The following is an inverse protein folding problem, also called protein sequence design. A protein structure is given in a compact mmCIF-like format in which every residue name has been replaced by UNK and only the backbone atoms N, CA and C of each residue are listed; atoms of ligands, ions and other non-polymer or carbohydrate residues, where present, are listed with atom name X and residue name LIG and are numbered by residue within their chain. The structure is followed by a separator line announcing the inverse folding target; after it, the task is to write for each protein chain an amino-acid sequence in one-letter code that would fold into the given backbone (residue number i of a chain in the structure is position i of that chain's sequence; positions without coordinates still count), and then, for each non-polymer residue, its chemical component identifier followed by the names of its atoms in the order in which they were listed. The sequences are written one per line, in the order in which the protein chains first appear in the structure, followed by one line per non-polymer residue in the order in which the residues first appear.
data_IF_341984854241
#
_entry.id   IF_341984854241
#
_cell.length_a   1.000
_cell.length_b   1.000
_cell.length_c   1.000
_cell.angle_alpha   90.00
_cell.angle_beta   90.00
_cell.angle_gamma   90.00
#
_symmetry.space_group_name_H-M   'P 1'
#
loop_
_entity.id
_entity.type
_entity.pdbx_description
1 polymer ?
#
# COMPACT_ATOMS: atom_id res chain seq x y z
N UNK A 1 -16.59 5.74 -22.29
CA UNK A 1 -16.10 4.93 -21.14
C UNK A 1 -17.78 4.74 -20.33
N UNK A 2 -18.31 3.31 -20.35
CA UNK A 2 -19.12 2.90 -19.91
C UNK A 2 -19.18 2.97 -17.95
N UNK A 3 -20.04 3.89 -17.64
CA UNK A 3 -20.23 4.38 -15.88
C UNK A 3 -20.20 3.15 -15.52
N UNK A 4 -20.77 1.82 -15.64
CA UNK A 4 -20.72 0.38 -15.34
C UNK A 4 -19.28 0.29 -15.20
N UNK A 5 -18.82 -0.21 -16.29
CA UNK A 5 -16.99 -0.68 -16.24
C UNK A 5 -16.41 1.12 -15.06
N UNK A 6 -16.52 1.42 -15.10
CA UNK A 6 -15.97 2.77 -14.51
C UNK A 6 -16.29 2.18 -13.25
N UNK A 7 -17.40 2.27 -12.45
CA UNK A 7 -18.19 1.97 -10.86
C UNK A 7 -17.49 0.66 -10.90
N UNK A 8 -17.18 -0.23 -11.87
CA UNK A 8 -16.67 -1.85 -11.27
C UNK A 8 -15.01 -1.55 -11.10
N UNK A 9 -14.54 -1.14 -12.01
CA UNK A 9 -12.79 -0.79 -11.87
C UNK A 9 -12.65 0.42 -10.43
N UNK A 10 -13.22 1.40 -9.82
CA UNK A 10 -13.14 1.52 -8.99
C UNK A 10 -13.78 1.00 -7.87
N UNK A 11 -14.70 0.14 -7.63
CA UNK A 11 -14.88 -0.63 -6.67
C UNK A 11 -13.95 -1.89 -6.23
N UNK A 12 -13.08 -2.40 -7.37
CA UNK A 12 -12.36 -3.14 -7.33
C UNK A 12 -11.10 -2.73 -6.82
N UNK A 13 -10.11 -1.08 -7.29
CA UNK A 13 -9.45 -0.36 -6.64
C UNK A 13 -9.55 -0.15 -5.30
N UNK A 14 -10.59 0.41 -5.13
CA UNK A 14 -11.04 0.67 -3.35
C UNK A 14 -10.87 -0.59 -2.48
N UNK A 15 -11.55 -2.09 -2.74
CA UNK A 15 -11.03 -2.84 -2.38
C UNK A 15 -9.98 -3.86 -1.99
N UNK A 16 -9.20 -3.73 -2.99
CA UNK A 16 -7.37 -4.06 -2.92
C UNK A 16 -6.57 -2.94 -2.26
N UNK A 17 -6.91 -1.34 -2.38
CA UNK A 17 -6.68 -0.78 -0.60
C UNK A 17 -7.27 -1.18 0.39
N UNK A 18 -8.62 -1.52 0.60
CA UNK A 18 -8.58 -1.74 1.81
C UNK A 18 -7.97 -2.97 2.20
N UNK A 19 -7.98 -4.20 1.37
CA UNK A 19 -7.16 -4.93 2.01
C UNK A 19 -5.66 -4.98 2.09
N UNK A 20 -5.12 -3.90 1.34
CA UNK A 20 -4.09 -3.16 1.33
C UNK A 20 -3.43 -3.10 2.88
N UNK A 21 -4.23 -1.78 3.30
CA UNK A 21 -4.69 -1.09 4.28
C UNK A 21 -4.58 -1.86 5.40
N UNK A 22 -5.29 -3.47 5.68
CA UNK A 22 -5.82 -4.13 6.64
C UNK A 22 -4.14 -5.33 6.34
N UNK A 23 -3.63 -5.49 5.77
CA UNK A 23 -2.59 -6.25 5.58
C UNK A 23 -0.88 -5.26 6.06
N UNK A 24 -1.28 -4.42 6.08
CA UNK A 24 -0.31 -3.22 6.77
C UNK A 24 -0.41 -3.08 8.13
N UNK A 25 -1.50 -3.83 8.89
CA UNK A 25 -1.80 -3.33 10.05
C UNK A 25 -2.93 -1.88 10.36
N UNK A 26 -3.24 -1.68 9.52
CA UNK A 26 -4.82 -0.63 9.58
C UNK A 26 -5.79 -1.29 9.89
N UNK A 27 -6.01 -0.70 11.22
CA UNK A 27 -7.53 -1.09 11.01
C UNK A 27 -8.67 -0.73 9.94
N UNK A 28 -9.63 -1.68 9.70
CA UNK A 28 -10.10 -2.20 7.92
C UNK A 28 -11.29 -2.54 8.99
N UNK A 29 -12.46 -2.68 8.97
CA UNK A 29 -13.55 -3.03 9.47
C UNK A 29 -14.13 -4.38 8.44
N UNK A 30 -14.60 -5.92 8.94
CA UNK A 30 -15.20 -6.90 8.00
C UNK A 30 -15.70 -6.29 6.50
N UNK A 31 -16.72 -4.93 6.79
CA UNK A 31 -17.55 -5.07 6.01
C UNK A 31 -16.63 -3.84 4.64
N UNK A 32 -15.95 -3.34 4.84
CA UNK A 32 -15.36 -2.55 4.42
C UNK A 32 -14.46 -3.57 3.78
N UNK A 33 -14.01 -4.88 4.06
CA UNK A 33 -13.33 -5.88 3.05
C UNK A 33 -13.87 -6.67 2.45
N UNK A 34 -15.21 -6.78 2.94
CA UNK A 34 -15.86 -7.66 1.75
C UNK A 34 -17.20 -7.28 1.61
N UNK A 35 -17.07 -5.06 0.87
CA UNK A 35 -17.97 -4.91 0.58
C UNK A 35 -18.44 -5.22 -1.38
N UNK A 36 -19.34 -5.39 -1.46
CA UNK A 36 -19.86 -5.91 -2.59
C UNK A 36 -19.92 -4.49 -3.68
N UNK A 37 -20.43 -5.24 -5.17
CA UNK A 37 -20.67 -4.01 -5.94
C UNK A 37 -21.60 -3.34 -5.65
N UNK A 38 -22.52 -3.64 -5.19
CA UNK A 38 -24.23 -3.11 -4.91
C UNK A 38 -24.20 -2.24 -3.55
N UNK A 39 -23.25 -2.82 -2.59
CA UNK A 39 -23.07 -1.74 -1.34
C UNK A 39 -22.46 -0.53 -1.96
N UNK A 40 -21.17 -0.62 -3.00
CA UNK A 40 -20.43 0.33 -2.96
C UNK A 40 -21.31 1.86 -4.31
N UNK A 41 -21.79 0.75 -4.95
CA UNK A 41 -23.26 1.72 -5.86
C UNK A 41 -23.73 2.10 -4.99
N UNK A 42 -24.43 1.81 -3.54
CA UNK A 42 -25.20 1.95 -3.00
C UNK A 42 -24.53 3.21 -2.02
N UNK A 43 -23.51 3.01 -1.52
CA UNK A 43 -22.75 4.43 -0.74
C UNK A 43 -22.15 5.41 -1.75
N UNK A 44 -22.01 5.11 -2.94
CA UNK A 44 -20.67 6.58 -3.75
C UNK A 44 -21.57 6.62 -4.58
N UNK A 45 -22.49 6.00 -5.69
CA UNK A 45 -23.50 5.98 -6.78
C UNK A 45 -23.13 4.95 -8.01
N UNK A 46 -23.48 5.00 -9.06
CA UNK A 46 -22.90 4.04 -10.29
C UNK A 46 -22.73 5.42 -11.60
N UNK A 47 -22.94 6.64 -11.52
CA UNK A 47 -22.61 7.32 -12.22
C UNK A 47 -21.12 7.95 -12.21
N UNK A 48 -20.10 8.07 -12.58
CA UNK A 48 -18.60 8.22 -12.26
C UNK A 48 -18.61 9.75 -13.64
N UNK A 49 -19.92 9.40 -14.66
CA UNK A 49 -19.37 10.20 -15.75
C UNK A 49 -20.16 11.42 -15.00
N UNK A 50 -21.30 11.89 -14.22
CA UNK A 50 -22.18 12.44 -13.36
C UNK A 50 -21.49 13.48 -12.12
N UNK A 51 -20.47 12.59 -11.92
CA UNK A 51 -20.09 12.77 -10.49
C UNK A 51 -20.29 12.09 -9.25
N UNK A 52 -20.45 10.98 -9.13
CA UNK A 52 -21.17 9.88 -8.75
C UNK A 52 -21.02 8.48 -8.84
N UNK A 53 -19.93 8.07 -8.24
CA UNK A 53 -18.59 8.88 -6.96
C UNK A 53 -17.74 10.07 -8.34
N UNK A 54 -17.12 10.76 -7.21
CA UNK A 54 -16.02 11.54 -7.38
C UNK A 54 -15.01 10.44 -6.90
N UNK A 55 -13.79 11.14 -7.75
CA UNK A 55 -12.59 10.36 -7.58
C UNK A 55 -12.13 10.93 -5.53
N UNK A 56 -12.38 11.95 -5.17
CA UNK A 56 -12.31 13.01 -4.28
C UNK A 56 -13.02 11.96 -3.21
N UNK A 57 -14.21 11.65 -3.42
CA UNK A 57 -15.05 10.98 -2.56
C UNK A 57 -14.65 9.96 -2.14
N UNK A 58 -13.61 8.85 -2.68
CA UNK A 58 -13.31 7.89 -2.77
C UNK A 58 -12.06 7.83 -1.31
N UNK A 59 -11.90 8.94 -0.85
CA UNK A 59 -10.74 9.24 0.34
C UNK A 59 -10.38 8.00 1.23
N UNK A 60 -9.93 7.52 1.65
CA UNK A 60 -9.79 6.86 2.60
C UNK A 60 -8.80 7.73 3.70
N UNK A 61 -9.16 7.19 5.18
CA UNK A 61 -7.91 7.85 6.33
C UNK A 61 -8.80 6.41 7.20
N UNK A 62 -7.40 5.49 7.46
CA UNK A 62 -7.59 4.34 8.16
C UNK A 62 -6.18 4.93 9.42
N UNK A 63 -6.51 4.31 10.34
CA UNK A 63 -5.50 4.32 11.45
C UNK A 63 -4.34 2.88 11.71
N UNK A 64 -3.41 2.94 12.85
CA UNK A 64 -2.91 1.73 12.99
C UNK A 64 -3.58 0.83 13.82
N UNK A 65 -3.36 -0.38 14.06
CA UNK A 65 -3.79 -0.92 14.99
C UNK A 65 -3.40 -0.47 16.51
N UNK A 66 -2.03 -0.64 15.85
CA UNK A 66 -1.21 -0.38 17.68
C UNK A 66 -0.75 1.19 17.96
N UNK A 67 -1.50 2.13 16.80
CA UNK A 67 -1.42 3.06 17.39
C UNK A 67 -2.16 4.26 16.84
N UNK A 68 -3.62 4.39 17.53
CA UNK A 68 -4.39 5.47 16.75
C UNK A 68 -4.10 6.79 16.19
N UNK A 69 -2.44 7.25 16.81
CA UNK A 69 -2.16 8.74 16.14
C UNK A 69 -1.46 8.45 14.85
N UNK A 70 -0.90 7.21 14.34
CA UNK A 70 -0.71 6.78 13.19
C UNK A 70 -1.60 6.53 12.18
N UNK A 71 -1.81 7.56 11.06
CA UNK A 71 -2.89 7.48 10.59
C UNK A 71 -2.22 7.35 8.76
N UNK A 72 -2.93 6.99 7.93
CA UNK A 72 -2.77 7.18 6.45
C UNK A 72 -4.10 7.55 6.01
N UNK A 73 -3.24 8.16 4.58
CA UNK A 73 -4.53 9.09 4.03
C UNK A 73 -4.03 7.90 2.82
N UNK A 74 -5.37 7.63 1.66
CA UNK A 74 -5.16 7.46 0.51
C UNK A 74 -6.10 7.96 -0.13
N UNK A 75 -5.61 8.74 -1.18
CA UNK A 75 -5.65 9.91 -1.88
C UNK A 75 -6.50 9.21 -3.79
N UNK A 76 -7.36 9.42 -4.33
CA UNK A 76 -7.92 9.06 -5.34
C UNK A 76 -7.84 10.66 -6.36
N UNK A 77 -6.73 11.66 -6.89
CA UNK A 77 -6.67 12.44 -7.67
C UNK A 77 -7.24 11.93 -9.28
N UNK A 78 -8.15 13.33 -9.54
CA UNK A 78 -9.25 13.23 -10.59
C UNK A 78 -7.94 13.46 -12.22
N UNK A 79 -6.71 13.76 -12.12
CA UNK A 79 -5.83 14.31 -12.69
C UNK A 79 -5.70 12.93 -13.70
N UNK A 80 -5.58 12.37 -14.48
CA UNK A 80 -5.05 11.39 -15.51
C UNK A 80 -3.94 11.47 -15.12
N UNK A 81 -3.12 12.61 -14.89
CA UNK A 81 -1.70 12.93 -14.55
C UNK A 81 -1.38 13.94 -13.96
N UNK A 82 -0.80 13.29 -12.49
CA UNK A 82 -0.86 14.07 -11.42
C UNK A 82 0.93 15.03 -11.03
N UNK A 83 0.48 16.16 -11.36
CA UNK A 83 1.07 17.24 -11.18
C UNK A 83 1.73 17.55 -9.66
N UNK A 84 3.02 18.52 -9.88
CA UNK A 84 3.01 18.65 -8.30
C UNK A 84 2.18 19.88 -7.57
N UNK A 85 1.53 20.32 -7.89
CA UNK A 85 0.26 21.74 -7.78
C UNK A 85 -0.81 20.31 -6.95
N UNK A 86 -0.71 19.47 -7.42
CA UNK A 86 -1.77 18.53 -6.63
C UNK A 86 -0.70 17.82 -5.11
N UNK A 87 0.32 17.39 -5.58
CA UNK A 87 1.30 16.48 -4.26
C UNK A 87 0.97 17.93 -3.32
N UNK A 88 1.17 18.89 -4.08
CA UNK A 88 1.30 19.80 -2.68
C UNK A 88 0.13 20.62 -1.37
N UNK A 89 -0.78 20.05 -2.97
CA UNK A 89 -2.62 20.66 -2.05
C UNK A 89 -2.34 19.14 -1.02
N UNK A 90 -2.27 17.77 -1.82
CA UNK A 90 -2.55 16.70 -0.39
C UNK A 90 -1.40 16.80 0.95
N UNK A 91 0.13 17.19 1.02
CA UNK A 91 0.97 17.29 1.74
C UNK A 91 0.54 18.80 2.72
N UNK A 92 -0.35 20.02 2.08
CA UNK A 92 -1.07 20.69 2.95
C UNK A 92 -1.72 20.11 3.90
N UNK A 93 -3.13 19.12 3.35
CA UNK A 93 -3.73 18.71 4.05
C UNK A 93 -3.63 17.71 5.22
N UNK A 94 -2.53 17.04 4.54
CA UNK A 94 -1.68 15.89 5.71
C UNK A 94 -1.50 16.67 6.56
N UNK A 95 -0.55 17.87 6.89
CA UNK A 95 0.20 18.89 7.30
C UNK A 95 -1.04 19.60 9.12
N UNK A 96 -1.87 19.46 7.99
CA UNK A 96 -3.39 20.45 8.47
C UNK A 96 -3.87 19.01 9.33
N UNK A 97 -4.17 17.95 8.80
CA UNK A 97 -4.41 17.14 10.10
C UNK A 97 -3.40 16.31 10.80
N UNK A 98 -2.10 16.62 10.63
CA UNK A 98 -0.73 15.75 11.52
C UNK A 98 -1.05 14.40 11.17
N UNK A 99 -0.71 14.45 9.58
CA UNK A 99 -0.96 13.42 9.06
C UNK A 99 0.50 12.85 7.95
N UNK A 100 1.49 11.63 8.46
CA UNK A 100 2.84 11.63 7.92
C UNK A 100 2.89 10.57 6.99
N UNK A 101 2.00 9.65 6.43
CA UNK A 101 1.90 8.57 5.07
C UNK A 101 0.30 9.44 4.11
N UNK A 102 0.82 8.45 3.03
CA UNK A 102 -0.32 8.61 2.33
C UNK A 102 0.32 7.29 0.82
N UNK A 103 -1.00 7.31 0.17
CA UNK A 103 -1.16 6.69 -0.81
C UNK A 103 -1.29 7.86 -1.81
N UNK A 104 -1.33 7.58 -3.02
CA UNK A 104 -1.88 8.47 -3.79
C UNK A 104 -2.05 6.57 -5.14
N UNK A 105 -3.69 6.49 -5.24
CA UNK A 105 -4.26 6.26 -6.75
C UNK A 105 -4.05 7.17 -8.05
N UNK A 106 -2.60 6.55 -8.90
CA UNK A 106 -3.01 7.50 -9.99
C UNK A 106 -3.31 6.86 -11.52
N UNK A 107 -4.23 7.65 -11.97
CA UNK A 107 -4.67 6.90 -13.24
C UNK A 107 -3.44 6.21 -14.29
N UNK A 108 -2.73 7.30 -14.77
CA UNK A 108 -1.95 7.19 -15.53
C UNK A 108 -0.24 7.22 -15.17
N UNK A 109 -0.08 8.15 -14.62
CA UNK A 109 1.14 8.18 -13.89
C UNK A 109 0.92 9.58 -12.97
N UNK A 110 2.47 9.84 -12.68
CA UNK A 110 2.84 11.09 -12.42
C UNK A 110 4.10 12.05 -13.07
N UNK A 111 4.19 13.27 -13.45
CA UNK A 111 5.01 13.77 -13.69
C UNK A 111 6.54 13.96 -13.30
N UNK A 112 7.30 13.94 -14.14
CA UNK A 112 8.79 13.68 -13.37
C UNK A 112 9.06 14.62 -12.20
N UNK A 113 8.58 15.77 -12.37
CA UNK A 113 8.71 16.97 -11.05
C UNK A 113 7.67 16.44 -9.98
N UNK A 114 6.67 15.49 -10.35
CA UNK A 114 5.64 15.27 -8.60
C UNK A 114 6.54 14.02 -8.59
N UNK A 115 7.39 13.22 -9.29
CA UNK A 115 7.87 11.79 -8.51
C UNK A 115 9.04 12.57 -7.59
N UNK A 116 10.03 13.64 -8.30
CA UNK A 116 11.04 14.02 -7.44
C UNK A 116 10.26 14.64 -6.23
N UNK A 117 9.39 15.58 -6.18
CA UNK A 117 9.02 15.82 -5.29
C UNK A 117 8.46 14.91 -3.86
N UNK A 118 8.11 13.80 -4.13
CA UNK A 118 7.60 12.58 -3.41
C UNK A 118 8.99 12.29 -2.53
N UNK A 119 10.33 12.59 -3.40
CA UNK A 119 11.40 11.96 -2.71
C UNK A 119 11.91 13.40 -2.20
N UNK A 120 12.04 14.47 -2.10
CA UNK A 120 12.42 15.46 -1.13
C UNK A 120 11.53 15.60 -0.26
N UNK A 121 10.08 15.03 -0.16
CA UNK A 121 9.66 15.11 1.31
C UNK A 121 9.56 13.99 2.23
N UNK A 122 10.37 13.29 1.68
CA UNK A 122 10.80 12.34 2.44
C UNK A 122 12.08 12.39 3.58
N UNK A 123 12.50 12.29 4.86
CA UNK A 123 11.29 11.21 5.72
C UNK A 123 10.14 12.33 6.07
N UNK A 124 9.83 13.10 6.30
CA UNK A 124 8.75 14.09 7.11
C UNK A 124 7.26 13.52 6.43
N UNK A 125 7.27 13.45 5.41
CA UNK A 125 5.92 12.59 4.41
C UNK A 125 6.37 11.55 3.75
N UNK A 126 5.55 10.44 3.81
CA UNK A 126 6.27 9.75 3.05
C UNK A 126 4.66 9.30 2.09
N UNK A 127 4.58 9.72 0.79
CA UNK A 127 3.96 10.19 0.04
C UNK A 127 3.90 7.71 -0.75
N UNK A 128 3.54 7.45 -1.40
CA UNK A 128 3.64 6.16 -2.14
C UNK A 128 2.29 6.55 -3.51
N UNK A 129 2.92 5.94 -4.40
CA UNK A 129 1.82 5.79 -5.62
C UNK A 129 1.86 3.98 -6.01
N UNK A 130 0.79 4.30 -6.07
CA UNK A 130 0.33 2.98 -7.39
C UNK A 130 -0.28 3.15 -8.28
N UNK A 131 -0.77 2.99 -9.51
CA UNK A 131 -1.09 2.77 -10.75
C UNK A 131 -2.37 2.07 -10.48
N UNK A 132 -3.93 2.47 -10.67
CA UNK A 132 -4.87 2.20 -10.72
C UNK A 132 -4.48 0.68 -11.35
N UNK A 133 -4.23 0.71 -12.35
CA UNK A 133 -3.68 -0.69 -13.21
C UNK A 133 -3.42 -1.77 -12.29
N UNK A 134 -2.63 -1.52 -11.37
CA UNK A 134 -1.66 -2.49 -10.52
C UNK A 134 -2.72 -2.85 -8.72
N UNK A 135 -3.91 -1.78 -8.83
CA UNK A 135 -4.68 -2.67 -7.95
C UNK A 135 -6.06 -2.93 -8.36
N UNK A 136 -6.29 -3.42 -9.83
CA UNK A 136 -7.41 -4.20 -10.10
C UNK A 136 -6.93 -5.51 -9.50
N UNK A 137 -6.24 -6.26 -9.11
CA UNK A 137 -5.76 -7.07 -8.68
C UNK A 137 -4.98 -7.32 -7.86
N UNK A 138 -5.64 -8.33 -6.44
CA UNK A 138 -4.90 -8.03 -5.04
C UNK A 138 -3.79 -8.87 -5.38
N UNK A 139 -2.47 -8.88 -5.42
CA UNK A 139 -1.11 -9.74 -6.22
C UNK A 139 -1.02 -10.69 -4.92
N UNK A 140 -1.03 -10.07 -3.96
CA UNK A 140 -0.64 -11.36 -2.08
C UNK A 140 -1.70 -12.67 -2.64
N UNK A 141 -3.16 -12.18 -3.32
CA UNK A 141 -3.88 -13.62 -3.31
C UNK A 141 -4.10 -14.45 -4.65
N UNK A 142 -2.82 -14.40 -5.38
CA UNK A 142 -2.39 -15.10 -6.61
C UNK A 142 -1.74 -16.16 -5.89
N UNK A 143 -2.51 -17.39 -6.59
CA UNK A 143 -1.67 -19.01 -5.81
C UNK A 143 -0.09 -18.88 -6.06
N UNK A 144 1.07 -18.40 -7.21
CA UNK A 144 1.92 -17.91 -7.28
C UNK A 144 2.70 -17.50 -6.13
N UNK A 145 2.17 -16.22 -5.64
CA UNK A 145 2.49 -15.76 -4.34
C UNK A 145 2.58 -16.28 -3.17
N UNK A 146 3.73 -16.69 -2.52
CA UNK A 146 3.91 -17.42 -1.32
C UNK A 146 3.36 -15.84 -0.15
N UNK A 147 2.97 -16.43 0.98
CA UNK A 147 2.93 -15.71 2.21
C UNK A 147 3.87 -14.81 2.38
N UNK A 148 3.86 -13.67 2.52
CA UNK A 148 4.88 -12.34 2.97
C UNK A 148 4.62 -11.93 4.67
N UNK A 149 5.19 -12.03 5.08
CA UNK A 149 5.27 -11.55 6.66
C UNK A 149 6.59 -10.27 6.87
N UNK A 150 5.83 -9.26 6.75
CA UNK A 150 6.91 -7.95 7.79
C UNK A 150 7.52 -8.68 8.90
N UNK A 151 8.64 -8.40 9.17
CA UNK A 151 9.25 -8.97 10.61
C UNK A 151 9.63 -7.59 11.20
N UNK A 152 9.06 -7.96 12.64
CA UNK A 152 9.62 -6.43 13.74
C UNK A 152 11.10 -6.82 13.84
N UNK A 153 11.31 -5.61 14.30
CA UNK A 153 12.85 -5.00 14.89
C UNK A 153 13.21 -6.32 15.60
N UNK A 154 12.44 -6.79 16.62
CA UNK A 154 12.99 -8.15 17.69
C UNK A 154 12.90 -8.75 16.96
N UNK A 155 12.13 -9.34 15.94
CA UNK A 155 12.28 -10.84 15.53
C UNK A 155 13.27 -10.73 14.16
N UNK A 156 13.53 -9.83 13.67
CA UNK A 156 14.54 -9.56 13.10
C UNK A 156 16.44 -9.96 13.94
N UNK A 157 16.16 -9.06 14.73
CA UNK A 157 17.35 -9.00 15.98
C UNK A 157 17.18 -11.07 16.83
N UNK A 158 16.34 -11.19 16.95
CA UNK A 158 16.45 -12.61 17.16
C UNK A 158 17.02 -13.45 15.78
N UNK A 159 16.25 -13.66 14.81
CA UNK A 159 16.73 -14.31 13.83
C UNK A 159 18.54 -14.21 13.35
N UNK A 160 18.46 -13.29 13.22
CA UNK A 160 20.62 -13.34 13.15
C UNK A 160 21.41 -13.59 14.30
N UNK A 161 20.87 -13.28 15.80
CA UNK A 161 21.50 -13.41 16.64
C UNK A 161 21.16 -15.54 16.65
N UNK A 162 20.36 -15.90 16.44
CA UNK A 162 20.18 -17.16 16.22
C UNK A 162 20.35 -18.40 15.25
N UNK A 163 20.65 -17.87 14.35
CA UNK A 163 21.65 -18.30 13.21
C UNK A 163 22.95 -18.02 12.62
N UNK A 164 23.51 -16.89 13.65
CA UNK A 164 24.87 -16.03 13.97
C UNK A 164 25.00 -15.89 12.23
N UNK A 165 24.01 -14.88 11.79
CA UNK A 165 24.59 -13.84 10.33
C UNK A 165 24.26 -12.60 10.39
N UNK A 166 24.93 -12.13 9.58
CA UNK A 166 24.95 -10.59 9.63
C UNK A 166 23.87 -10.22 8.50
N UNK A 167 23.32 -9.20 8.66
CA UNK A 167 22.30 -8.70 7.84
C UNK A 167 22.28 -8.66 6.01
N UNK A 168 23.83 -8.38 5.91
CA UNK A 168 23.91 -8.37 4.19
C UNK A 168 23.95 -9.91 3.72
N UNK A 169 24.35 -10.82 5.01
CA UNK A 169 24.26 -12.54 4.38
C UNK A 169 22.81 -12.78 4.07
N UNK A 170 21.57 -12.40 4.34
CA UNK A 170 19.92 -12.13 3.72
C UNK A 170 20.31 -12.43 2.45
N UNK A 171 19.76 -12.98 1.63
CA UNK A 171 19.09 -13.02 0.34
C UNK A 171 18.18 -11.49 0.06
N UNK A 172 17.83 -11.12 -0.98
CA UNK A 172 17.82 -9.58 -0.98
C UNK A 172 16.23 -9.32 -1.53
N UNK A 173 15.67 -8.70 -1.39
CA UNK A 173 13.88 -8.04 -2.24
C UNK A 173 14.09 -6.73 -2.37
N UNK A 174 13.67 -6.39 -3.54
CA UNK A 174 14.24 -5.17 -3.68
C UNK A 174 12.99 -4.08 -3.72
N UNK A 175 13.24 -3.04 -2.90
CA UNK A 175 12.28 -2.12 -2.66
C UNK A 175 11.18 -2.05 -3.52
N UNK A 176 11.29 -1.72 -4.44
CA UNK A 176 10.53 -1.87 -6.38
C UNK A 176 9.56 -2.96 -6.30
N UNK A 177 10.12 -4.09 -5.84
CA UNK A 177 9.10 -5.47 -6.02
C UNK A 177 7.58 -5.02 -5.54
N UNK A 178 6.88 -5.23 -6.34
CA UNK A 178 5.24 -5.41 -6.22
C UNK A 178 4.61 -5.83 -4.83
N UNK A 179 5.20 -6.76 -4.35
CA UNK A 179 5.00 -7.16 -2.91
C UNK A 179 5.28 -6.23 -2.02
N UNK A 180 6.68 -5.90 -1.81
CA UNK A 180 7.44 -4.84 -0.91
C UNK A 180 6.83 -3.94 -0.91
N UNK A 181 6.72 -3.46 -2.54
CA UNK A 181 5.50 -2.05 -2.21
C UNK A 181 3.81 -2.13 -1.71
N UNK A 182 3.68 -3.05 -1.84
CA UNK A 182 2.38 -3.38 -1.36
C UNK A 182 2.22 -3.16 0.09
N UNK A 183 3.14 -4.31 0.73
CA UNK A 183 3.53 -3.69 2.36
C UNK A 183 3.88 -2.36 2.77
N UNK A 184 4.32 -2.17 2.14
CA UNK A 184 5.49 -0.29 2.14
C UNK A 184 6.43 -0.38 2.68
N UNK A 185 6.96 -1.82 2.60
CA UNK A 185 8.61 -1.91 3.08
C UNK A 185 9.70 -1.01 2.18
N UNK A 186 10.36 -0.48 2.83
CA UNK A 186 11.83 0.31 2.22
C UNK A 186 13.29 -0.37 2.73
N UNK A 187 14.28 0.03 1.92
CA UNK A 187 15.40 -0.04 2.64
C UNK A 187 15.35 0.17 4.13
N UNK A 188 16.17 -0.39 5.12
CA UNK A 188 16.35 -0.47 6.48
C UNK A 188 17.48 0.64 6.96
N UNK A 189 17.48 1.45 8.06
CA UNK A 189 18.82 1.70 8.23
C UNK A 189 20.21 1.15 8.67
N UNK A 190 21.26 1.70 8.60
CA UNK A 190 22.43 0.47 9.18
C UNK A 190 22.00 0.07 10.44
N UNK A 191 21.89 -0.89 11.43
CA UNK A 191 21.45 -1.69 12.57
C UNK A 191 20.16 -1.76 12.53
N UNK A 192 19.85 -1.37 11.66
CA UNK A 192 17.59 -1.67 11.83
C UNK A 192 17.42 -2.40 10.34
N UNK A 193 17.69 -3.23 10.27
CA UNK A 193 17.38 -4.18 8.40
C UNK A 193 16.24 -4.32 8.93
N UNK A 194 15.21 -4.32 7.65
CA UNK A 194 13.97 -4.69 7.26
C UNK A 194 14.02 -5.45 6.70
N UNK A 195 13.63 -6.43 7.26
CA UNK A 195 13.37 -8.53 6.76
C UNK A 195 12.23 -8.64 6.38
N UNK A 196 11.89 -10.02 5.52
CA UNK A 196 10.20 -9.74 5.08
C UNK A 196 10.94 -11.67 5.17
N UNK A 197 9.86 -12.29 5.94
CA UNK A 197 9.54 -13.68 6.03
C UNK A 197 8.65 -14.13 5.03
N UNK A 198 9.17 -15.23 4.27
CA UNK A 198 8.54 -15.75 3.01
C UNK A 198 8.32 -17.09 3.43
N UNK A 199 6.89 -17.60 3.39
CA UNK A 199 6.04 -18.61 3.75
C UNK A 199 5.82 -19.81 2.65
N UNK A 200 6.55 -20.55 1.88
CA UNK A 200 6.09 -21.33 1.28
C UNK A 200 5.68 -22.61 1.36
N UNK A 201 4.48 -23.23 0.96
CA UNK A 201 4.09 -24.46 1.00
C UNK A 201 4.81 -25.39 0.53
N UNK A 202 5.30 -26.33 1.63
CA UNK A 202 6.63 -27.57 0.87
C UNK A 202 5.57 -29.16 0.77
N UNK A 203 5.65 -29.87 -0.39
CA UNK A 203 5.03 -30.90 -0.59
C UNK A 203 5.59 -31.65 0.81
N UNK A 204 6.85 -31.79 0.64
CA UNK A 204 7.79 -32.84 2.10
C UNK A 204 7.69 -32.93 3.13
N UNK A 205 7.71 -30.85 3.42
CA UNK A 205 7.98 -30.54 4.62
C UNK A 205 7.09 -29.51 5.46
N UNK A 206 5.88 -29.54 4.46
CA UNK A 206 4.85 -28.66 5.67
C UNK A 206 4.82 -27.73 4.87
N UNK A 207 5.97 -26.79 5.85
CA UNK A 207 6.41 -24.65 5.41
C UNK A 207 7.93 -24.91 4.91
N UNK A 208 8.24 -24.48 4.20
CA UNK A 208 9.48 -23.88 3.74
C UNK A 208 9.23 -22.51 3.89
N UNK A 209 10.12 -21.55 4.73
CA UNK A 209 10.18 -20.43 5.28
C UNK A 209 11.73 -19.51 5.17
N UNK A 210 11.79 -18.72 4.14
CA UNK A 210 12.89 -17.60 3.49
C UNK A 210 13.06 -16.49 4.19
N UNK A 211 14.02 -15.85 4.29
CA UNK A 211 14.07 -14.47 4.88
C UNK A 211 14.54 -13.80 3.92
N UNK A 212 14.32 -12.39 3.47
CA UNK A 212 14.82 -11.67 2.78
C UNK A 212 15.07 -10.16 2.81
N UNK A 213 16.24 -9.78 3.00
CA UNK A 213 16.87 -8.51 3.23
C UNK A 213 15.83 -7.35 2.11
N UNK A 214 15.05 -5.99 2.87
CA UNK A 214 14.65 -5.25 1.68
C UNK A 214 15.97 -4.63 1.20
N UNK A 215 16.01 -4.25 0.19
CA UNK A 215 17.38 -2.94 -0.27
C UNK A 215 16.63 -2.00 -1.41
#
# INVERSE_FOLDING_TARGET
MDDEEETYRLWKIRKTIMQLCHDRGYLVTQDELDQTLDEFKAQFGDKPSEGRPRRTDLTVLVAHNDDPTDQMFVFFPEEPKVGIKTIKVYCQRMQEENITRALIVVQQGMTPSAKQSLVDMAPKYILEQFLQQELLINITEHELVPEHVVMTKEEVTELLARYKLRENQLPRIQAGDPVARYFGIKRGQPGSPQVVKIIRPSETAGRYITYRLVQ
#
